data_IF_784692516460
#
_entry.id   IF_784692516460
#
_cell.length_a   1.000
_cell.length_b   1.000
_cell.length_c   1.000
_cell.angle_alpha   90.00
_cell.angle_beta   90.00
_cell.angle_gamma   90.00
#
_symmetry.space_group_name_H-M   'P 1'
#
loop_
_entity.id
_entity.type
_entity.pdbx_description
1 polymer ?
#
# COMPACT_ATOMS: atom_id res chain seq x y z
N UNK A 1 10.55 -24.79 27.79
CA UNK A 1 11.64 -24.19 26.84
C UNK A 1 11.92 -24.44 25.18
N UNK A 2 11.54 -22.95 24.82
CA UNK A 2 11.99 -23.30 22.98
C UNK A 2 13.34 -23.72 22.97
N UNK A 3 13.59 -24.70 21.85
CA UNK A 3 15.16 -25.07 21.89
C UNK A 3 15.70 -23.61 21.26
N UNK A 4 17.38 -23.42 21.50
CA UNK A 4 18.02 -22.73 20.98
C UNK A 4 18.19 -22.72 19.61
N UNK A 5 17.70 -23.67 19.28
CA UNK A 5 18.27 -23.71 17.58
C UNK A 5 17.18 -23.11 16.82
N UNK A 6 15.81 -23.28 17.37
CA UNK A 6 15.01 -22.79 16.25
C UNK A 6 14.75 -21.23 16.30
N UNK A 7 15.56 -20.40 16.80
CA UNK A 7 15.66 -18.66 16.89
C UNK A 7 16.64 -18.46 15.65
N UNK A 8 17.52 -18.97 15.23
CA UNK A 8 18.44 -18.98 14.36
C UNK A 8 17.39 -19.18 12.78
N UNK A 9 16.39 -20.29 12.44
CA UNK A 9 15.72 -20.27 11.48
C UNK A 9 15.34 -19.53 11.21
N UNK A 10 14.55 -19.24 11.95
CA UNK A 10 13.35 -18.20 12.08
C UNK A 10 13.33 -16.70 11.51
N UNK A 11 14.69 -16.12 11.97
CA UNK A 11 15.79 -15.19 11.77
C UNK A 11 16.36 -15.39 10.14
N UNK A 12 16.07 -16.30 9.52
CA UNK A 12 17.05 -16.64 8.35
C UNK A 12 16.12 -16.94 7.20
N UNK A 13 14.65 -17.19 7.80
CA UNK A 13 13.46 -16.91 6.79
C UNK A 13 12.89 -15.61 6.83
N UNK A 14 13.05 -14.74 7.65
CA UNK A 14 12.58 -12.89 7.80
C UNK A 14 13.30 -12.49 6.98
N UNK A 15 14.79 -12.51 7.11
CA UNK A 15 15.92 -11.90 6.42
C UNK A 15 15.08 -12.30 4.70
N UNK A 16 14.88 -13.57 4.48
CA UNK A 16 14.96 -14.05 3.16
C UNK A 16 13.70 -13.53 2.58
N UNK A 17 12.46 -13.17 3.66
CA UNK A 17 11.31 -12.27 3.46
C UNK A 17 11.81 -10.88 3.04
N UNK A 18 12.28 -10.32 3.33
CA UNK A 18 12.49 -9.14 4.03
C UNK A 18 13.60 -8.65 2.41
N UNK A 19 14.48 -9.10 2.28
CA UNK A 19 15.38 -9.37 0.77
C UNK A 19 14.05 -9.26 -0.22
N UNK A 20 13.69 -10.75 -0.49
CA UNK A 20 12.85 -10.84 -1.68
C UNK A 20 11.98 -9.48 -1.92
N UNK A 21 11.44 -9.11 -1.02
CA UNK A 21 10.15 -7.63 -0.99
C UNK A 21 10.95 -6.42 -1.27
N UNK A 22 11.77 -6.11 -0.92
CA UNK A 22 12.82 -5.18 -1.57
C UNK A 22 13.44 -5.33 -2.55
N UNK A 23 14.03 -6.76 -3.18
CA UNK A 23 14.19 -7.04 -4.71
C UNK A 23 12.97 -6.71 -5.68
N UNK A 24 11.64 -7.23 -5.17
CA UNK A 24 10.31 -7.11 -5.95
C UNK A 24 10.17 -5.96 -6.43
N UNK A 25 10.30 -4.61 -4.98
CA UNK A 25 9.73 -3.24 -4.93
C UNK A 25 10.78 -2.62 -6.24
N UNK A 26 12.50 -2.96 -6.03
CA UNK A 26 13.47 -2.18 -7.11
C UNK A 26 12.85 -2.63 -8.21
N UNK A 27 12.61 -3.93 -8.42
CA UNK A 27 12.54 -4.33 -9.89
C UNK A 27 10.97 -3.55 -10.70
N UNK A 28 10.35 -3.51 -9.91
CA UNK A 28 9.05 -3.22 -10.18
C UNK A 28 9.05 -1.40 -10.40
N UNK A 29 9.89 -0.64 -9.29
CA UNK A 29 10.58 0.52 -9.45
C UNK A 29 11.27 1.03 -10.89
N UNK A 30 12.14 0.20 -11.01
CA UNK A 30 13.27 0.35 -12.30
C UNK A 30 12.08 0.29 -13.12
N UNK A 31 11.50 -1.15 -13.78
CA UNK A 31 10.54 -0.76 -14.54
C UNK A 31 9.75 0.49 -14.71
N UNK A 32 8.97 0.91 -14.20
CA UNK A 32 8.14 2.01 -14.03
C UNK A 32 8.40 3.76 -14.46
N UNK A 33 10.01 3.66 -13.44
CA UNK A 33 10.29 4.83 -13.64
C UNK A 33 11.46 4.59 -14.84
N UNK A 34 11.82 3.88 -15.33
CA UNK A 34 12.28 4.22 -17.08
C UNK A 34 11.65 4.70 -18.04
N UNK A 35 10.49 4.06 -18.41
CA UNK A 35 9.66 4.62 -19.44
C UNK A 35 9.44 6.01 -19.21
N UNK A 36 9.33 6.78 -17.55
CA UNK A 36 8.69 8.32 -17.78
C UNK A 36 10.51 8.93 -17.76
N UNK A 37 11.36 8.32 -17.23
CA UNK A 37 12.53 9.52 -17.57
C UNK A 37 12.82 9.37 -18.60
N UNK A 38 12.51 8.09 -19.65
CA UNK A 38 12.86 8.34 -21.09
C UNK A 38 11.94 9.48 -21.60
N UNK A 39 10.53 9.17 -21.50
CA UNK A 39 10.39 10.28 -22.06
C UNK A 39 10.32 11.53 -21.92
N UNK A 40 10.23 11.87 -20.45
CA UNK A 40 11.18 13.57 -20.16
C UNK A 40 12.30 13.90 -20.77
N UNK A 41 12.92 13.10 -21.23
CA UNK A 41 14.29 12.92 -21.40
C UNK A 41 14.44 13.63 -23.08
N UNK A 42 13.25 12.67 -23.92
CA UNK A 42 13.26 12.87 -25.27
C UNK A 42 12.13 14.61 -25.28
N UNK A 43 11.32 14.93 -23.87
CA UNK A 43 10.66 16.24 -24.27
C UNK A 43 11.63 17.02 -24.23
N UNK A 44 12.36 16.82 -23.43
CA UNK A 44 13.41 18.21 -22.94
C UNK A 44 14.06 18.72 -23.87
N UNK A 45 14.62 17.38 -24.82
CA UNK A 45 15.68 17.28 -25.60
C UNK A 45 14.87 17.57 -27.39
N UNK A 46 13.68 17.36 -27.44
CA UNK A 46 12.71 17.65 -28.52
C UNK A 46 12.99 18.69 -28.88
N UNK A 47 13.45 19.66 -29.85
CA UNK A 47 13.43 20.68 -30.25
C UNK A 47 11.80 20.51 -31.13
N UNK A 48 11.14 21.65 -31.07
CA UNK A 48 9.67 22.38 -31.18
C UNK A 48 9.92 21.89 -32.80
N UNK A 49 10.52 21.94 -33.36
CA UNK A 49 9.77 21.76 -35.31
C UNK A 49 9.43 20.52 -35.52
N UNK A 50 8.83 19.68 -34.67
CA UNK A 50 8.70 17.88 -35.12
C UNK A 50 7.20 18.32 -35.30
N UNK A 51 6.87 17.08 -36.76
CA UNK A 51 5.24 17.60 -37.24
C UNK A 51 4.17 17.52 -35.75
N UNK A 52 3.24 17.98 -36.29
CA UNK A 52 2.09 18.14 -35.65
C UNK A 52 1.47 16.96 -34.42
N UNK A 53 1.34 15.67 -35.37
CA UNK A 53 1.18 14.48 -35.18
C UNK A 53 2.15 13.57 -34.10
N UNK A 54 3.56 13.58 -34.30
CA UNK A 54 4.75 13.21 -33.57
C UNK A 54 4.66 13.45 -32.00
N UNK A 55 4.14 15.36 -31.96
CA UNK A 55 4.22 16.26 -30.78
C UNK A 55 2.61 15.67 -30.01
N UNK A 56 1.85 14.85 -30.51
CA UNK A 56 0.27 14.64 -30.09
C UNK A 56 0.87 13.09 -29.42
N UNK A 57 1.28 12.33 -30.12
CA UNK A 57 1.70 10.96 -29.62
C UNK A 57 2.81 10.81 -28.39
N UNK A 58 3.76 12.08 -28.51
CA UNK A 58 4.59 12.47 -26.71
C UNK A 58 3.73 12.68 -26.05
N UNK A 59 3.00 13.57 -26.03
CA UNK A 59 2.18 14.10 -24.87
C UNK A 59 1.02 13.38 -24.83
N UNK A 60 0.55 12.30 -25.29
CA UNK A 60 -0.11 11.00 -24.78
C UNK A 60 0.43 10.18 -24.35
N UNK A 61 1.79 9.86 -24.87
CA UNK A 61 3.04 8.65 -23.90
C UNK A 61 3.30 9.34 -22.58
N UNK A 62 3.26 10.88 -22.68
CA UNK A 62 3.77 11.46 -21.24
C UNK A 62 2.51 11.68 -20.09
N UNK A 63 1.54 11.39 -20.61
CA UNK A 63 0.20 11.23 -20.25
C UNK A 63 -0.07 9.83 -19.32
N UNK A 64 0.07 8.94 -20.12
CA UNK A 64 0.17 7.77 -19.52
C UNK A 64 1.41 7.16 -18.91
N UNK A 65 2.25 7.49 -19.13
CA UNK A 65 3.29 7.11 -18.10
C UNK A 65 3.33 8.28 -17.29
N UNK A 66 3.01 9.38 -16.98
CA UNK A 66 2.55 10.34 -15.58
C UNK A 66 1.81 9.33 -14.29
N UNK A 67 0.35 8.69 -15.16
CA UNK A 67 -0.02 7.94 -14.40
C UNK A 67 0.16 6.93 -13.91
N UNK A 68 1.08 6.42 -14.87
CA UNK A 68 1.44 4.62 -14.61
C UNK A 68 3.05 5.70 -13.00
N UNK A 69 3.18 6.09 -13.30
CA UNK A 69 4.24 6.81 -12.76
C UNK A 69 3.70 7.50 -10.88
N UNK A 70 2.21 7.85 -11.02
CA UNK A 70 1.42 8.41 -9.73
C UNK A 70 1.16 6.92 -9.15
N UNK A 71 0.70 6.08 -9.68
CA UNK A 71 0.55 4.49 -9.34
C UNK A 71 1.87 4.00 -8.47
N UNK A 72 2.87 4.53 -8.66
CA UNK A 72 4.18 3.71 -8.48
C UNK A 72 4.13 3.91 -6.91
N UNK A 73 3.93 5.29 -6.40
CA UNK A 73 3.95 5.80 -4.86
C UNK A 73 2.51 4.97 -3.94
N UNK A 74 1.82 4.21 -5.03
CA UNK A 74 0.49 2.95 -4.18
C UNK A 74 1.06 1.57 -4.17
N UNK A 75 2.02 1.30 -4.85
CA UNK A 75 2.45 0.15 -5.30
C UNK A 75 3.73 -0.12 -4.56
N UNK A 76 4.00 0.18 -2.97
CA UNK A 76 4.70 -0.10 -1.94
C UNK A 76 3.99 -0.93 -1.37
N UNK A 77 2.44 -0.52 -1.13
CA UNK A 77 1.69 -0.88 0.27
C UNK A 77 0.63 -2.27 -0.79
N UNK A 78 0.89 -2.06 -2.19
CA UNK A 78 0.16 -3.10 -2.58
C UNK A 78 0.90 -4.57 -2.62
N UNK A 79 2.12 -3.85 -3.02
CA UNK A 79 3.40 -5.16 -3.56
C UNK A 79 3.49 -5.43 -1.78
N UNK A 80 3.42 -5.10 -0.68
CA UNK A 80 3.47 -5.50 0.43
C UNK A 80 2.60 -6.47 0.78
N UNK A 81 1.02 -6.19 0.29
CA UNK A 81 -0.28 -7.03 0.86
C UNK A 81 -0.56 -8.54 0.21
N UNK A 82 0.64 -8.19 -1.08
CA UNK A 82 0.50 -9.67 -1.85
C UNK A 82 1.88 -10.64 -1.67
N UNK A 83 3.06 -9.49 -1.07
CA UNK A 83 4.02 -10.84 -1.35
C UNK A 83 3.94 -11.39 0.14
N UNK A 84 3.85 -10.49 1.17
CA UNK A 84 4.19 -11.02 2.86
C UNK A 84 3.28 -11.85 3.48
N UNK A 85 3.04 -12.82 3.49
CA UNK A 85 1.76 -13.62 4.11
C UNK A 85 1.48 -13.03 5.85
N UNK A 86 3.13 -12.89 6.51
CA UNK A 86 2.76 -12.64 7.86
C UNK A 86 2.33 -10.91 7.81
N UNK A 87 3.08 -10.42 6.60
CA UNK A 87 2.31 -9.07 6.99
C UNK A 87 0.53 -8.88 6.62
N UNK A 88 0.60 -9.42 6.08
CA UNK A 88 -0.78 -9.59 5.77
C UNK A 88 -2.06 -10.49 6.81
N UNK A 89 -1.61 -11.16 7.71
CA UNK A 89 -2.35 -11.41 8.43
C UNK A 89 -1.78 -10.96 10.12
N UNK A 90 -0.71 -10.02 10.07
CA UNK A 90 -0.63 -8.94 10.94
C UNK A 90 -1.48 -7.79 10.55
N UNK A 91 -1.73 -7.48 9.18
CA UNK A 91 -2.71 -6.40 9.01
C UNK A 91 -4.15 -6.53 9.26
N UNK A 92 -4.52 -8.05 8.92
CA UNK A 92 -6.10 -8.47 9.28
C UNK A 92 -6.32 -8.40 10.64
N UNK A 93 -5.40 -8.98 11.28
CA UNK A 93 -5.39 -8.66 12.67
C UNK A 93 -5.70 -7.70 13.41
N UNK A 94 -5.08 -6.02 12.94
CA UNK A 94 -5.03 -4.94 13.57
C UNK A 94 -6.60 -4.51 13.02
N UNK A 95 -7.22 -4.27 11.43
CA UNK A 95 -8.16 -4.10 10.82
C UNK A 95 -9.38 -4.72 11.96
N UNK A 96 -9.21 -6.20 12.43
CA UNK A 96 -10.23 -6.62 13.29
C UNK A 96 -10.25 -6.41 14.31
N UNK A 97 -9.07 -6.34 14.95
CA UNK A 97 -8.78 -5.48 16.52
C UNK A 97 -9.85 -3.82 16.60
N UNK A 98 -9.32 -3.14 15.43
CA UNK A 98 -9.91 -1.85 15.44
C UNK A 98 -11.31 -2.37 15.04
N UNK A 99 -12.00 -2.86 14.30
CA UNK A 99 -13.21 -2.94 14.47
C UNK A 99 -14.19 -3.84 15.54
N UNK A 100 -13.11 -4.44 16.17
CA UNK A 100 -13.74 -5.12 17.32
C UNK A 100 -13.79 -3.87 18.48
N UNK A 101 -12.92 -3.23 18.69
CA UNK A 101 -13.03 -1.91 19.32
C UNK A 101 -13.99 -1.18 19.59
N UNK A 102 -14.37 -0.38 17.98
CA UNK A 102 -15.58 0.50 17.63
C UNK A 102 -17.06 -0.26 18.26
N UNK A 103 -17.35 -1.44 17.93
CA UNK A 103 -18.68 -2.42 18.44
C UNK A 103 -18.38 -2.01 20.11
N UNK A 104 -17.49 -2.28 20.67
CA UNK A 104 -17.60 -2.32 22.55
C UNK A 104 -17.81 -0.86 22.75
N UNK A 105 -17.09 0.06 22.21
CA UNK A 105 -17.82 1.52 22.38
C UNK A 105 -18.65 1.57 22.51
N UNK A 106 -19.67 1.47 20.89
CA UNK A 106 -21.00 1.68 20.77
C UNK A 106 -22.16 0.42 21.58
N UNK A 107 -21.77 -0.20 22.20
CA UNK A 107 -22.06 -1.46 23.31
C UNK A 107 -22.89 -1.03 24.59
N UNK A 108 -21.36 0.16 24.90
CA UNK A 108 -21.24 0.67 26.40
C UNK A 108 -21.60 1.87 26.33
N UNK A 109 -21.80 2.44 24.88
CA UNK A 109 -23.13 4.06 25.39
C UNK A 109 -24.56 3.44 24.85
N UNK A 110 -25.06 2.68 24.34
CA UNK A 110 -26.29 2.43 24.21
C UNK A 110 -26.60 1.85 25.50
N UNK A 111 -25.78 1.00 26.03
CA UNK A 111 -25.71 0.20 28.06
C UNK A 111 -26.28 1.49 28.67
N UNK A 112 -25.61 2.97 28.64
CA UNK A 112 -25.63 4.57 29.53
C UNK A 112 -26.70 4.80 29.19
N UNK A 113 -27.41 4.41 27.84
CA UNK A 113 -29.09 5.55 27.47
C UNK A 113 -29.97 4.64 28.06
N UNK A 114 -30.03 3.23 28.12
CA UNK A 114 -31.42 2.68 28.51
C UNK A 114 -31.94 2.96 29.79
N UNK A 115 -30.44 3.08 30.84
CA UNK A 115 -31.30 3.10 32.22
C UNK A 115 -31.47 4.77 32.73
N UNK A 116 -31.56 5.45 31.46
CA UNK A 116 -32.04 6.96 31.68
C UNK A 116 -33.33 7.04 31.09
N UNK A 117 -33.67 6.35 29.88
CA UNK A 117 -35.30 6.53 29.70
C UNK A 117 -35.87 5.46 30.64
N UNK A 118 -35.04 4.37 31.24
CA UNK A 118 -36.43 3.79 32.29
C UNK A 118 -36.55 4.43 33.69
N UNK A 119 -35.73 5.98 33.95
CA UNK A 119 -35.66 6.21 35.32
C UNK A 119 -36.73 7.90 34.78
N UNK A 120 -36.62 8.16 33.19
CA UNK A 120 -37.58 9.27 33.16
C UNK A 120 -39.44 8.61 33.01
N UNK A 121 -39.53 7.14 32.74
CA UNK A 121 -40.72 7.23 32.50
C UNK A 121 -41.13 6.16 33.68
N UNK A 122 -40.53 6.44 34.68
CA UNK A 122 -41.16 6.01 36.34
C UNK A 122 -40.98 7.43 37.06
N UNK A 123 -40.89 8.49 36.52
CA UNK A 123 -41.66 9.90 36.99
C UNK A 123 -42.88 10.63 36.24
#
# INVERSE_FOLDING_TARGET
QIPYRTVPLVRRELDKQLTSMVLIQVVYKTLVVLPYVTILFILFTANINALSITVLQLNFLNFVTGMIYYLNFASPFYIYICVSKRFRQQFIYVILSIYSSKRKQQCIGINQIKPLEEQSQQL
#
